data_IF_862323162191
#
_entry.id   IF_862323162191
#
_cell.length_a   1.000
_cell.length_b   1.000
_cell.length_c   1.000
_cell.angle_alpha   90.00
_cell.angle_beta   90.00
_cell.angle_gamma   90.00
#
_symmetry.space_group_name_H-M   'P 1'
#
loop_
_entity.id
_entity.type
_entity.pdbx_description
1 polymer ?
#
# COMPACT_ATOMS: atom_id res chain seq x y z
N UNK A 1 26.92 74.44 9.48
CA UNK A 1 27.23 73.11 8.84
C UNK A 1 26.22 73.27 7.30
N UNK A 2 26.21 73.60 6.35
CA UNK A 2 24.76 73.96 5.81
C UNK A 2 24.60 73.17 4.92
N UNK A 3 22.82 73.02 4.92
CA UNK A 3 21.85 72.64 3.74
C UNK A 3 21.92 72.83 2.68
N UNK A 4 21.87 71.90 1.72
CA UNK A 4 21.36 71.82 0.40
C UNK A 4 20.25 71.64 0.30
N UNK A 5 19.05 71.91 -0.18
CA UNK A 5 17.96 71.52 -1.26
C UNK A 5 18.43 71.25 -2.04
N UNK A 6 17.61 70.65 -2.93
CA UNK A 6 17.57 69.82 -4.10
C UNK A 6 16.13 70.22 -4.73
N UNK A 7 15.89 70.70 -5.97
CA UNK A 7 14.87 70.91 -6.25
C UNK A 7 13.90 70.26 -7.10
N UNK A 8 12.85 69.95 -6.78
CA UNK A 8 11.78 69.37 -7.23
C UNK A 8 11.26 69.52 -8.83
N UNK A 9 11.63 68.78 -9.82
CA UNK A 9 11.24 68.40 -10.85
C UNK A 9 10.06 67.61 -11.20
N UNK A 10 9.11 68.59 -11.82
CA UNK A 10 7.90 68.48 -12.41
C UNK A 10 8.01 66.65 -13.22
N UNK A 11 7.15 66.23 -12.91
CA UNK A 11 7.17 64.73 -13.57
C UNK A 11 5.64 64.78 -13.91
N UNK A 12 5.67 64.64 -15.66
CA UNK A 12 3.88 64.68 -16.61
C UNK A 12 3.99 63.21 -16.00
N UNK A 13 2.28 63.81 -16.03
CA UNK A 13 1.68 62.31 -16.17
C UNK A 13 1.04 62.12 -17.58
N UNK A 14 1.73 60.81 -18.26
CA UNK A 14 1.23 59.91 -18.74
C UNK A 14 0.35 58.83 -18.69
N UNK A 15 -1.33 59.37 -18.56
CA UNK A 15 -1.93 58.12 -18.69
C UNK A 15 -2.17 57.20 -20.05
N UNK A 16 -1.31 56.01 -19.50
CA UNK A 16 -1.17 55.22 -20.52
C UNK A 16 -2.84 54.29 -19.84
N UNK A 17 -3.14 54.05 -21.27
CA UNK A 17 -4.60 53.27 -20.70
C UNK A 17 -4.55 51.88 -21.14
N UNK A 18 -3.81 50.64 -20.15
CA UNK A 18 -3.32 49.91 -20.47
C UNK A 18 -5.15 48.84 -20.16
N UNK A 19 -5.34 48.46 -21.41
CA UNK A 19 -6.27 47.51 -21.99
C UNK A 19 -5.84 46.20 -21.41
N UNK A 20 -5.75 45.44 -20.05
CA UNK A 20 -5.84 44.08 -19.44
C UNK A 20 -7.04 43.48 -20.40
N UNK A 21 -6.77 42.72 -21.10
CA UNK A 21 -6.96 41.47 -22.11
C UNK A 21 -7.02 40.68 -21.09
N UNK A 22 -8.16 40.33 -19.87
CA UNK A 22 -8.32 39.27 -19.49
C UNK A 22 -8.63 38.19 -19.88
N UNK A 23 -7.95 37.27 -20.62
CA UNK A 23 -8.33 36.05 -21.10
C UNK A 23 -9.03 35.10 -20.25
N UNK A 24 -10.08 34.29 -20.39
CA UNK A 24 -10.28 33.82 -19.56
C UNK A 24 -9.34 32.30 -19.49
N UNK A 25 -8.54 32.21 -18.63
CA UNK A 25 -8.55 31.18 -17.69
C UNK A 25 -9.28 30.37 -17.71
N UNK A 26 -9.61 29.65 -18.90
CA UNK A 26 -10.46 27.86 -18.89
C UNK A 26 -9.49 27.15 -17.80
N UNK A 27 -9.72 26.58 -17.13
CA UNK A 27 -8.70 25.90 -15.77
C UNK A 27 -9.25 24.36 -16.38
N UNK A 28 -9.07 24.21 -17.68
CA UNK A 28 -8.44 23.03 -18.28
C UNK A 28 -8.73 22.34 -17.44
N UNK A 29 -9.47 21.44 -16.27
CA UNK A 29 -8.81 20.40 -15.72
C UNK A 29 -8.13 19.18 -16.74
N UNK A 30 -6.93 19.12 -16.29
CA UNK A 30 -6.05 18.36 -17.06
C UNK A 30 -6.64 16.99 -16.27
N UNK A 31 -7.43 16.03 -16.91
CA UNK A 31 -8.15 14.79 -16.42
C UNK A 31 -6.88 14.26 -16.82
N UNK A 32 -6.19 13.78 -15.78
CA UNK A 32 -4.67 13.17 -15.72
C UNK A 32 -5.37 11.59 -16.57
N UNK A 33 -5.08 11.36 -17.73
CA UNK A 33 -5.28 10.11 -18.14
C UNK A 33 -4.20 8.98 -17.93
N UNK A 34 -5.04 8.33 -16.61
CA UNK A 34 -4.10 7.25 -16.52
C UNK A 34 -3.89 6.26 -16.92
N UNK A 35 -2.48 5.64 -17.01
CA UNK A 35 -2.05 4.68 -17.91
C UNK A 35 -3.05 3.54 -17.70
N UNK A 36 -3.42 2.95 -19.33
CA UNK A 36 -4.47 1.65 -19.44
C UNK A 36 -3.25 0.63 -19.29
N UNK A 37 -3.68 -0.05 -18.01
CA UNK A 37 -2.50 -1.03 -17.86
C UNK A 37 -3.31 -2.28 -17.91
N UNK A 38 -3.04 -2.66 -19.04
CA UNK A 38 -3.62 -4.28 -19.84
C UNK A 38 -2.78 -5.71 -18.94
N UNK A 39 -1.63 -5.90 -19.31
CA UNK A 39 -0.77 -6.91 -18.46
C UNK A 39 0.21 -6.45 -17.83
N UNK A 40 0.55 -7.51 -16.58
CA UNK A 40 2.19 -7.23 -15.86
C UNK A 40 3.31 -6.47 -16.34
N UNK A 41 3.67 -5.62 -15.70
CA UNK A 41 4.80 -4.66 -15.65
C UNK A 41 5.48 -4.09 -14.41
N UNK A 42 6.84 -3.99 -14.15
CA UNK A 42 6.91 -3.21 -13.15
C UNK A 42 6.48 -1.82 -13.23
N UNK A 43 6.01 -1.19 -14.34
CA UNK A 43 5.44 0.05 -14.82
C UNK A 43 3.89 -0.02 -13.69
N UNK A 44 3.43 -1.32 -14.23
CA UNK A 44 2.16 -1.32 -13.73
C UNK A 44 2.13 -1.60 -11.93
N UNK A 45 2.80 -2.91 -11.47
CA UNK A 45 3.13 -2.77 -10.17
C UNK A 45 3.52 -1.44 -9.30
N UNK A 46 4.10 -0.43 -10.10
CA UNK A 46 4.91 0.71 -9.21
C UNK A 46 3.34 1.55 -9.20
N UNK A 47 2.93 1.50 -10.56
CA UNK A 47 1.46 2.38 -10.37
C UNK A 47 0.25 2.29 -9.51
N UNK A 48 0.21 0.79 -9.39
CA UNK A 48 -0.61 0.49 -8.33
C UNK A 48 -0.30 1.12 -6.69
N UNK A 49 0.90 0.29 -6.46
CA UNK A 49 1.59 0.90 -4.89
C UNK A 49 1.24 2.16 -5.19
N UNK A 50 1.77 2.80 -5.72
CA UNK A 50 1.66 4.89 -6.22
C UNK A 50 -0.09 5.35 -5.64
N UNK A 51 -1.27 3.94 -5.97
CA UNK A 51 -2.41 4.58 -6.59
C UNK A 51 -2.28 5.20 -7.71
N UNK A 52 -1.41 5.27 -8.28
CA UNK A 52 -1.52 6.36 -10.12
C UNK A 52 -2.61 5.76 -10.84
N UNK A 53 -2.12 4.18 -10.97
CA UNK A 53 -3.69 3.62 -11.62
C UNK A 53 -4.49 2.93 -10.67
N UNK A 54 -6.02 3.55 -10.97
CA UNK A 54 -7.53 3.58 -10.26
C UNK A 54 -7.88 2.22 -11.06
N UNK A 55 -8.13 2.21 -12.12
CA UNK A 55 -8.64 1.06 -12.52
C UNK A 55 -8.72 0.19 -12.56
N UNK A 56 -9.43 -1.07 -11.48
CA UNK A 56 -9.47 -2.42 -11.37
C UNK A 56 -8.45 -2.69 -9.77
N UNK A 57 -8.58 -1.12 -9.02
CA UNK A 57 -7.90 -1.49 -7.81
C UNK A 57 -9.42 -0.63 -7.00
N UNK A 58 -9.48 -1.44 -6.00
CA UNK A 58 -10.98 -1.22 -5.16
C UNK A 58 -10.01 -1.38 -3.70
N UNK A 59 -10.36 0.01 -2.78
CA UNK A 59 -10.17 0.00 -1.26
C UNK A 59 -11.30 -1.24 -0.69
N UNK A 60 -10.92 -1.55 0.54
CA UNK A 60 -11.46 -2.74 1.39
C UNK A 60 -11.72 -1.92 2.52
N UNK A 61 -12.83 -2.06 3.39
CA UNK A 61 -12.84 -2.30 4.87
C UNK A 61 -13.77 -3.30 5.34
N UNK A 62 -13.24 -3.36 6.99
CA UNK A 62 -14.12 -4.36 7.67
C UNK A 62 -15.84 -4.28 7.55
N UNK A 63 -16.09 -3.33 7.07
CA UNK A 63 -17.39 -3.36 6.47
C UNK A 63 -18.32 -4.48 5.17
N UNK A 64 -17.02 -4.45 4.51
CA UNK A 64 -17.33 -5.04 2.77
C UNK A 64 -17.76 -6.44 2.95
N UNK A 65 -18.86 -6.50 2.31
CA UNK A 65 -19.43 -8.26 1.75
C UNK A 65 -18.95 -8.72 1.18
N UNK A 66 -17.96 -9.77 1.48
CA UNK A 66 -17.63 -10.57 0.58
C UNK A 66 -18.66 -11.80 -0.38
N UNK A 67 -19.96 -12.24 0.47
CA UNK A 67 -20.42 -12.77 -0.49
C UNK A 67 -20.72 -13.81 0.65
N UNK A 68 -21.80 -15.11 -0.20
CA UNK A 68 -22.13 -16.31 1.04
C UNK A 68 -20.66 -17.22 1.63
N UNK A 69 -19.75 -17.15 0.49
CA UNK A 69 -18.79 -18.14 0.24
C UNK A 69 -17.21 -17.49 1.27
N UNK A 70 -17.71 -16.54 2.07
CA UNK A 70 -16.40 -16.05 3.02
C UNK A 70 -17.40 -16.67 3.98
N UNK A 71 -18.54 -16.61 4.72
CA UNK A 71 -18.85 -16.77 6.07
C UNK A 71 -18.64 -16.87 6.74
N UNK A 72 -18.01 -18.67 6.81
CA UNK A 72 -16.89 -19.40 7.84
C UNK A 72 -15.64 -18.11 7.99
N UNK A 73 -15.00 -17.59 7.43
CA UNK A 73 -14.08 -16.87 7.44
C UNK A 73 -14.67 -15.36 7.84
N UNK A 74 -15.25 -14.69 8.09
CA UNK A 74 -15.99 -12.93 7.93
C UNK A 74 -15.59 -12.72 8.70
N UNK A 75 -15.86 -13.30 10.24
CA UNK A 75 -14.69 -12.49 11.44
C UNK A 75 -13.65 -12.28 12.04
N UNK A 76 -13.15 -13.33 11.18
CA UNK A 76 -11.44 -13.48 11.27
C UNK A 76 -11.21 -12.30 10.13
N UNK A 77 -11.95 -12.33 8.78
CA UNK A 77 -11.07 -11.36 8.04
C UNK A 77 -11.71 -9.75 8.85
N UNK A 78 -12.85 -9.77 9.04
CA UNK A 78 -12.83 -8.33 9.49
C UNK A 78 -12.56 -7.95 10.68
N UNK A 79 -11.60 -9.06 11.21
CA UNK A 79 -10.48 -8.56 12.48
C UNK A 79 -9.55 -7.94 12.59
N UNK A 80 -9.19 -8.45 11.34
CA UNK A 80 -7.87 -8.12 10.36
C UNK A 80 -7.90 -6.48 9.71
N UNK A 81 -8.28 -6.88 9.20
CA UNK A 81 -9.42 -5.36 8.26
C UNK A 81 -9.32 -4.00 9.31
N UNK A 82 -10.03 -4.33 10.05
CA UNK A 82 -10.87 -3.70 11.33
C UNK A 82 -8.98 -3.31 12.04
N UNK A 83 -7.99 -4.04 12.67
CA UNK A 83 -6.70 -3.93 13.22
C UNK A 83 -6.14 -2.76 12.01
N UNK A 84 -6.11 -3.08 11.08
CA UNK A 84 -5.16 -2.76 9.66
C UNK A 84 -5.54 -1.16 9.77
N UNK A 85 -6.23 -0.90 9.42
CA UNK A 85 -7.78 0.34 9.24
C UNK A 85 -7.27 0.74 10.56
N UNK A 86 -7.41 0.92 11.81
CA UNK A 86 -6.37 1.56 13.07
C UNK A 86 -5.54 1.78 13.19
N UNK A 87 -4.55 0.86 11.91
CA UNK A 87 -3.09 1.26 12.00
C UNK A 87 -2.74 1.91 11.22
N UNK A 88 -3.72 2.56 10.14
CA UNK A 88 -3.57 3.42 9.21
C UNK A 88 -3.28 2.69 8.07
N UNK A 89 -3.49 1.55 7.89
CA UNK A 89 -3.19 0.69 6.75
C UNK A 89 -4.08 0.52 6.03
N UNK A 90 -3.86 1.05 4.76
CA UNK A 90 -4.85 0.96 3.56
C UNK A 90 -5.03 -0.58 2.72
N UNK A 91 -5.87 -0.93 2.79
CA UNK A 91 -6.02 -2.26 2.24
C UNK A 91 -6.66 -2.20 1.05
N UNK A 92 -6.15 -3.07 0.16
CA UNK A 92 -6.94 -2.88 -1.80
C UNK A 92 -6.94 -4.53 -1.89
N UNK A 93 -7.94 -4.17 -2.84
CA UNK A 93 -7.92 -5.20 -4.09
C UNK A 93 -7.66 -4.69 -5.17
N UNK A 94 -6.67 -5.67 -5.86
CA UNK A 94 -6.48 -4.95 -7.32
C UNK A 94 -6.60 -6.24 -8.32
N UNK A 95 -6.52 -6.27 -9.59
CA UNK A 95 -6.72 -6.85 -10.33
C UNK A 95 -4.97 -7.65 -11.14
N UNK A 96 -5.62 -8.91 -11.32
CA UNK A 96 -3.85 -9.65 -11.69
C UNK A 96 -2.91 -8.94 -12.48
N UNK A 97 -3.72 -8.55 -13.80
CA UNK A 97 -2.34 -7.19 -14.05
C UNK A 97 -1.26 -6.48 -13.28
N UNK A 98 -1.97 -6.40 -12.20
CA UNK A 98 -0.80 -5.68 -11.24
C UNK A 98 -0.01 -6.73 -10.69
N UNK A 99 0.02 -7.96 -10.72
CA UNK A 99 1.07 -8.50 -10.02
C UNK A 99 1.49 -9.48 -11.33
N UNK A 100 2.98 -10.23 -10.70
CA UNK A 100 2.97 -11.26 -11.60
C UNK A 100 2.16 -12.75 -11.40
N UNK A 101 2.86 -13.48 -11.98
CA UNK A 101 1.97 -14.47 -11.68
C UNK A 101 2.00 -15.44 -10.68
N UNK A 102 3.00 -15.57 -9.63
CA UNK A 102 3.19 -16.21 -8.57
C UNK A 102 2.85 -14.94 -7.33
N UNK A 103 2.64 -14.18 -7.25
CA UNK A 103 2.58 -13.31 -6.25
C UNK A 103 0.89 -12.77 -6.33
N UNK A 104 0.41 -13.15 -5.06
CA UNK A 104 -1.02 -13.50 -4.35
C UNK A 104 -1.30 -11.92 -3.46
N UNK A 105 -0.45 -11.49 -3.21
CA UNK A 105 -0.49 -10.72 -2.05
C UNK A 105 0.63 -9.65 -2.28
N UNK A 106 0.42 -8.13 -2.00
CA UNK A 106 1.93 -7.41 -1.85
C UNK A 106 1.55 -6.44 -0.44
N UNK A 107 3.07 -6.23 0.81
CA UNK A 107 2.16 -5.63 1.54
C UNK A 107 3.73 -4.67 1.52
N UNK A 108 3.43 -3.42 1.49
CA UNK A 108 4.43 -2.09 1.28
C UNK A 108 4.39 -1.03 2.24
N UNK A 109 5.92 -1.02 3.34
CA UNK A 109 5.24 -0.60 4.67
C UNK A 109 5.86 0.77 3.82
N UNK A 110 6.79 1.17 3.22
CA UNK A 110 6.99 2.84 2.65
C UNK A 110 5.23 3.64 2.54
N UNK A 111 4.80 3.01 2.40
CA UNK A 111 2.98 3.51 2.28
C UNK A 111 2.23 3.40 3.07
N UNK A 112 2.36 2.26 4.14
CA UNK A 112 1.23 1.99 4.29
C UNK A 112 0.24 1.40 3.84
N UNK A 113 0.02 0.40 2.53
CA UNK A 113 -0.52 -0.29 1.93
C UNK A 113 -0.19 -1.69 1.80
N UNK A 114 -1.75 -2.55 1.43
CA UNK A 114 -1.53 -3.81 1.23
C UNK A 114 -2.50 -4.10 0.56
N UNK A 115 -2.25 -4.95 -0.43
CA UNK A 115 -2.51 -5.26 -1.73
C UNK A 115 -3.06 -6.96 -2.01
N UNK A 116 -4.45 -7.18 -2.59
CA UNK A 116 -4.52 -8.54 -2.36
C UNK A 116 -5.32 -8.60 -4.12
N UNK A 117 -4.66 -9.95 -4.58
CA UNK A 117 -5.02 -10.14 -5.67
C UNK A 117 -6.31 -10.59 -6.26
N UNK A 118 -6.79 -10.35 -7.04
CA UNK A 118 -8.71 -10.02 -7.53
C UNK A 118 -8.91 -11.13 -7.61
N UNK A 119 -7.95 -12.44 -7.79
CA UNK A 119 -8.54 -13.14 -8.67
C UNK A 119 -8.70 -14.32 -7.17
N UNK A 120 -8.43 -14.08 -5.77
CA UNK A 120 -8.58 -14.78 -4.70
C UNK A 120 -10.13 -14.87 -4.29
N UNK A 121 -10.63 -13.63 -4.93
CA UNK A 121 -12.23 -13.86 -4.75
C UNK A 121 -13.38 -14.83 -4.77
N UNK A 122 -12.44 -15.73 -5.43
CA UNK A 122 -12.93 -16.94 -6.23
C UNK A 122 -12.75 -18.19 -5.27
N UNK A 123 -11.79 -17.78 -4.20
CA UNK A 123 -11.01 -19.30 -3.51
C UNK A 123 -11.10 -18.16 -2.08
N UNK A 124 -11.88 -18.23 -0.95
CA UNK A 124 -12.17 -17.86 0.45
C UNK A 124 -10.63 -18.18 0.85
N UNK A 125 -10.52 -19.30 1.34
CA UNK A 125 -9.37 -19.60 1.94
C UNK A 125 -8.16 -19.20 1.79
N UNK A 126 -7.44 -18.84 0.68
CA UNK A 126 -6.72 -18.83 -0.26
C UNK A 126 -6.10 -16.81 -0.52
N UNK A 127 -7.46 -16.61 0.04
CA UNK A 127 -7.83 -15.06 -0.14
C UNK A 127 -7.24 -15.07 1.46
N UNK A 128 -8.11 -15.98 2.64
CA UNK A 128 -7.43 -14.88 4.33
C UNK A 128 -6.47 -15.50 4.48
N UNK A 129 -5.82 -16.90 3.67
CA UNK A 129 -4.48 -17.05 4.09
C UNK A 129 -3.48 -15.92 3.57
N UNK A 130 -3.38 -15.58 2.20
CA UNK A 130 -2.94 -14.30 1.61
C UNK A 130 -3.26 -13.23 3.05
N UNK A 131 -4.23 -12.62 2.95
CA UNK A 131 -4.81 -11.61 4.00
C UNK A 131 -3.46 -12.06 5.62
N UNK A 132 -3.46 -12.68 5.62
CA UNK A 132 -2.87 -13.55 6.89
C UNK A 132 -1.54 -13.07 7.09
N UNK A 133 -0.57 -13.52 5.58
CA UNK A 133 0.22 -12.99 5.07
C UNK A 133 0.75 -11.75 5.15
N UNK A 134 0.14 -11.08 4.50
CA UNK A 134 0.23 -10.01 4.15
C UNK A 134 0.11 -8.91 5.12
N UNK A 135 -0.70 -9.33 6.06
CA UNK A 135 -1.31 -8.55 7.63
C UNK A 135 -0.13 -8.92 8.59
N UNK A 136 0.50 -10.26 8.49
CA UNK A 136 1.63 -10.36 9.55
C UNK A 136 3.20 -9.40 8.85
N UNK A 137 3.19 -9.20 7.82
CA UNK A 137 4.47 -8.05 7.44
C UNK A 137 3.94 -6.88 8.18
N UNK A 138 2.81 -6.29 8.05
CA UNK A 138 2.31 -5.31 9.11
C UNK A 138 2.86 -5.15 10.64
N UNK A 139 2.65 -6.90 11.34
CA UNK A 139 3.02 -7.26 12.59
C UNK A 139 4.85 -6.99 12.59
N UNK A 140 5.68 -7.59 11.53
CA UNK A 140 6.74 -7.59 11.54
C UNK A 140 7.13 -5.95 11.97
N UNK A 141 6.35 -5.37 10.87
CA UNK A 141 6.98 -3.31 10.51
C UNK A 141 6.79 -3.13 11.89
N UNK A 142 5.19 -3.29 12.48
CA UNK A 142 5.35 -2.64 13.85
C UNK A 142 6.44 -2.92 14.84
N UNK A 143 6.66 -4.57 15.10
CA UNK A 143 7.34 -5.28 16.20
C UNK A 143 8.69 -4.50 15.76
N UNK A 144 9.29 -3.62 14.46
CA UNK A 144 10.46 -3.60 13.80
C UNK A 144 11.02 -2.20 14.38
N UNK A 145 9.78 -1.18 15.11
CA UNK A 145 10.06 -0.29 15.59
C UNK A 145 8.63 0.76 15.14
N UNK A 146 7.76 -0.03 14.66
CA UNK A 146 6.55 0.96 14.31
C UNK A 146 6.56 0.82 12.64
N UNK A 147 5.15 1.21 12.43
CA UNK A 147 4.80 1.85 10.89
C UNK A 147 5.65 3.11 10.05
N UNK A 148 6.45 3.78 10.88
CA UNK A 148 7.06 4.68 9.96
C UNK A 148 8.27 4.89 9.50
N UNK A 149 9.26 3.27 10.32
CA UNK A 149 10.62 3.15 9.83
C UNK A 149 10.71 1.85 8.93
N UNK A 150 9.76 1.20 8.15
CA UNK A 150 10.04 0.38 6.97
C UNK A 150 11.16 -0.97 7.61
N UNK A 151 11.03 -0.75 9.26
CA UNK A 151 11.88 -2.05 9.33
C UNK A 151 11.33 -3.46 9.87
N UNK A 152 10.93 -4.81 9.38
CA UNK A 152 10.82 -5.34 9.34
C UNK A 152 11.30 -6.71 10.56
N UNK A 153 11.07 -6.69 11.58
CA UNK A 153 11.51 -7.82 12.67
C UNK A 153 10.98 -9.38 12.52
N UNK A 154 11.48 -9.85 12.27
CA UNK A 154 11.22 -11.56 12.66
C UNK A 154 10.62 -12.02 13.94
N UNK A 155 9.57 -11.87 14.30
CA UNK A 155 8.46 -12.33 15.41
C UNK A 155 8.33 -13.58 15.97
N UNK A 156 8.48 -14.50 15.35
CA UNK A 156 8.72 -15.99 15.84
C UNK A 156 10.05 -16.34 15.81
N UNK A 157 10.58 -16.99 16.47
CA UNK A 157 11.76 -17.92 16.89
C UNK A 157 11.64 -18.74 16.00
N UNK A 158 13.14 -19.64 15.36
CA UNK A 158 13.42 -20.45 14.68
C UNK A 158 13.07 -21.54 14.79
N UNK A 159 12.64 -22.14 15.90
CA UNK A 159 12.13 -23.56 16.57
C UNK A 159 11.24 -23.61 16.43
N UNK A 160 10.14 -22.15 16.61
CA UNK A 160 8.66 -22.82 16.93
C UNK A 160 7.96 -22.91 15.40
N UNK A 161 8.97 -22.97 14.11
CA UNK A 161 8.26 -22.43 12.74
C UNK A 161 8.96 -24.24 12.38
N UNK A 162 8.08 -25.33 11.42
CA UNK A 162 9.13 -26.07 11.20
C UNK A 162 9.50 -26.53 10.28
N UNK A 163 10.38 -27.10 10.47
CA UNK A 163 11.92 -27.30 9.48
C UNK A 163 11.05 -27.42 7.87
N UNK A 164 10.25 -28.34 7.33
CA UNK A 164 9.93 -28.39 6.07
C UNK A 164 9.57 -27.49 5.67
N UNK A 165 8.68 -26.37 6.32
CA UNK A 165 8.16 -25.03 5.88
C UNK A 165 9.42 -24.09 5.68
N UNK A 166 10.40 -23.66 7.11
CA UNK A 166 11.53 -23.07 6.20
C UNK A 166 12.14 -23.46 5.22
N UNK A 167 12.62 -25.16 5.00
CA UNK A 167 13.07 -25.54 4.01
C UNK A 167 11.96 -25.33 2.16
N UNK A 168 10.75 -25.36 2.52
CA UNK A 168 10.42 -24.77 1.19
C UNK A 168 10.51 -22.80 0.76
N UNK A 169 10.10 -22.07 1.95
CA UNK A 169 10.64 -20.72 1.79
C UNK A 169 11.97 -20.63 1.55
N UNK A 170 12.82 -21.04 1.94
CA UNK A 170 14.49 -20.72 1.80
C UNK A 170 14.49 -20.78 0.18
N UNK A 171 13.85 -21.87 -0.51
CA UNK A 171 14.16 -22.85 -1.64
C UNK A 171 13.53 -21.76 -3.00
N UNK A 172 11.98 -21.60 -2.40
CA UNK A 172 11.44 -20.48 -2.89
C UNK A 172 12.09 -18.90 -3.46
N UNK A 173 12.63 -18.29 -2.27
CA UNK A 173 13.25 -16.99 -2.45
C UNK A 173 14.76 -16.78 -2.76
N UNK A 174 15.53 -18.04 -2.19
CA UNK A 174 16.37 -18.35 -2.97
C UNK A 174 16.74 -18.23 -4.11
N UNK A 175 15.27 -19.50 -5.08
CA UNK A 175 15.52 -19.21 -6.44
C UNK A 175 15.19 -18.13 -7.20
N UNK A 176 14.51 -17.15 -6.48
CA UNK A 176 13.66 -15.62 -6.99
C UNK A 176 14.77 -14.90 -6.94
N UNK A 177 15.96 -15.18 -6.11
CA UNK A 177 17.35 -14.19 -5.97
C UNK A 177 16.98 -13.39 -4.52
N UNK A 178 15.75 -13.72 -3.53
CA UNK A 178 14.88 -12.71 -2.71
C UNK A 178 15.82 -13.05 -1.31
N UNK A 179 16.74 -14.09 -1.02
CA UNK A 179 16.99 -14.90 0.08
C UNK A 179 16.87 -13.52 1.25
N UNK A 180 17.89 -12.50 1.02
CA UNK A 180 17.69 -11.75 2.28
C UNK A 180 15.78 -11.43 2.92
N UNK A 181 15.18 -12.13 1.85
CA UNK A 181 13.56 -11.46 2.30
C UNK A 181 13.34 -13.00 3.41
N UNK A 182 14.19 -14.13 3.65
CA UNK A 182 13.98 -15.54 3.86
C UNK A 182 13.38 -15.11 5.38
N UNK A 183 13.92 -14.39 6.30
CA UNK A 183 13.59 -14.99 7.29
C UNK A 183 12.02 -14.15 7.97
N UNK A 184 11.74 -13.17 6.98
CA UNK A 184 10.07 -12.63 7.27
C UNK A 184 9.61 -13.52 6.87
N UNK A 185 9.75 -14.00 5.49
CA UNK A 185 8.80 -14.58 4.56
C UNK A 185 8.15 -15.93 5.23
N UNK A 186 9.50 -16.87 6.14
CA UNK A 186 9.36 -17.96 6.83
C UNK A 186 8.34 -17.56 8.13
N UNK A 187 8.82 -16.54 8.36
CA UNK A 187 7.33 -16.21 9.85
C UNK A 187 6.18 -15.72 9.45
N UNK A 188 6.01 -15.01 8.18
CA UNK A 188 4.69 -14.96 7.03
C UNK A 188 4.12 -16.03 6.76
N UNK A 189 4.71 -16.57 6.16
CA UNK A 189 3.78 -18.45 5.86
C UNK A 189 3.89 -19.18 7.30
N UNK A 190 4.14 -18.43 8.26
CA UNK A 190 3.78 -19.75 9.26
C UNK A 190 2.41 -19.03 9.83
N UNK A 191 2.48 -17.95 10.10
CA UNK A 191 1.39 -16.84 10.71
C UNK A 191 0.34 -17.31 9.40
N UNK A 192 -0.01 -17.16 8.08
CA UNK A 192 -0.65 -17.86 7.19
C UNK A 192 -1.56 -18.52 7.46
N UNK A 193 -0.96 -19.99 8.22
CA UNK A 193 -1.36 -21.63 8.54
C UNK A 193 -2.24 -21.22 9.93
N UNK A 194 -1.77 -20.22 10.34
CA UNK A 194 -2.21 -20.25 12.06
C UNK A 194 -3.80 -19.23 11.63
N UNK A 195 -4.71 -19.93 12.49
CA UNK A 195 -6.33 -19.01 12.64
C UNK A 195 -6.04 -18.22 13.83
N UNK A 196 -6.72 -16.96 13.27
CA UNK A 196 -6.38 -15.51 14.41
C UNK A 196 -5.13 -15.18 14.86
N UNK A 197 -4.37 -15.82 14.33
CA UNK A 197 -2.88 -15.22 15.17
C UNK A 197 -2.46 -14.02 14.55
N UNK A 198 -2.56 -13.74 13.21
CA UNK A 198 -2.36 -12.34 12.56
C UNK A 198 -3.61 -11.31 13.13
N UNK A 199 -4.92 -11.76 12.71
CA UNK A 199 -5.80 -10.78 13.46
C UNK A 199 -5.20 -10.35 15.22
N UNK A 200 -4.94 -11.48 15.90
CA UNK A 200 -4.60 -10.94 17.48
C UNK A 200 -3.48 -10.17 17.79
N UNK A 201 -2.24 -10.10 17.04
CA UNK A 201 -1.51 -9.84 16.75
C UNK A 201 -1.36 -8.18 16.33
N UNK A 202 -1.91 -7.96 15.28
CA UNK A 202 -2.45 -6.89 14.30
C UNK A 202 -3.26 -5.97 15.83
N UNK A 203 -4.21 -6.38 16.38
CA UNK A 203 -5.00 -5.66 17.43
C UNK A 203 -4.00 -5.75 18.54
N UNK A 204 -3.03 -6.25 18.81
CA UNK A 204 -1.43 -5.73 19.92
C UNK A 204 -0.84 -4.10 19.16
N UNK A 205 -0.85 -4.43 18.10
CA UNK A 205 -0.04 -3.57 17.56
C UNK A 205 -1.16 -1.97 17.67
N UNK A 206 -2.40 -1.64 16.99
CA UNK A 206 -3.40 -1.57 17.17
C UNK A 206 -3.85 -0.61 18.70
#
# INVERSE_FOLDING_TARGET
IKNKEVPMKKLLTALGLSLTLAFPVTAETIQKSHPQVKDYSVAAMGCMILLDCYEGIDKISADKDFGEKFVVFKDEIKRILTALDKLGIGVYIADERYFTRSTLGIYKPDYNRLFINRNLLTNPREFLGTLRHEGWHTVQDCMGGGLKTSFMAQVHHDKEIPDWLRKMVERTYSFAGMSRAVPWEVDANWAEEQSNVTAEKLEMCA
#
